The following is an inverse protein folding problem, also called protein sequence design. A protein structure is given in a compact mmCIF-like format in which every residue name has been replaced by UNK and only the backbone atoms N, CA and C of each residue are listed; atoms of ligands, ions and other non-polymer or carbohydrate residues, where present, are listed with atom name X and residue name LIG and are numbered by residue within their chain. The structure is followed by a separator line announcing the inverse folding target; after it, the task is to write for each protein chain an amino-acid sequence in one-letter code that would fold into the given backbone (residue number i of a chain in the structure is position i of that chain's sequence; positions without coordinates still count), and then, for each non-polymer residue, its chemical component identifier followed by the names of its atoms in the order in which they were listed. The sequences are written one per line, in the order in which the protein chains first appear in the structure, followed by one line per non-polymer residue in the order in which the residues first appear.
data_IF_083896465680
#
_entry.id   IF_083896465680
#
_cell.length_a   1.000
_cell.length_b   1.000
_cell.length_c   1.000
_cell.angle_alpha   90.00
_cell.angle_beta   90.00
_cell.angle_gamma   90.00
#
_symmetry.space_group_name_H-M   'P 1'
#
loop_
_entity.id
_entity.type
_entity.pdbx_description
1 polymer ?
#
# COMPACT_ATOMS: atom_id res chain seq x y z
N UNK A 1 -2.48 -2.15 -2.59
CA UNK A 1 -1.79 -2.81 -4.25
C UNK A 1 -0.42 -2.67 -4.35
N UNK A 2 0.73 -3.70 -4.55
CA UNK A 2 1.87 -3.14 -4.92
C UNK A 2 2.59 -3.79 -6.71
N UNK A 3 2.92 -2.96 -7.41
CA UNK A 3 3.72 -4.29 -8.54
C UNK A 3 4.90 -4.67 -8.50
N UNK A 4 4.83 -6.15 -8.88
CA UNK A 4 5.66 -6.83 -8.84
C UNK A 4 5.76 -7.38 -9.59
N UNK A 5 7.06 -7.90 -10.24
CA UNK A 5 7.29 -9.01 -11.58
C UNK A 5 5.95 -8.64 -12.79
N UNK A 6 5.16 -7.61 -12.70
CA UNK A 6 4.34 -7.24 -13.91
C UNK A 6 2.85 -7.66 -13.37
N UNK A 7 2.79 -7.87 -11.97
CA UNK A 7 1.41 -8.37 -11.39
C UNK A 7 1.17 -7.36 -10.16
N UNK A 8 0.28 -7.05 -9.66
CA UNK A 8 -0.29 -6.46 -8.70
C UNK A 8 -0.55 -6.83 -7.48
N UNK A 9 0.51 -7.06 -6.14
CA UNK A 9 0.37 -8.05 -5.12
C UNK A 9 -0.47 -7.26 -4.68
N UNK A 10 -1.93 -7.83 -3.98
CA UNK A 10 -3.15 -7.19 -3.60
C UNK A 10 -3.09 -7.66 -2.23
N UNK A 11 -4.02 -6.73 -1.11
CA UNK A 11 -4.46 -7.08 0.19
C UNK A 11 -5.52 -6.50 0.15
N UNK A 12 -6.08 -6.62 1.28
CA UNK A 12 -7.59 -6.38 1.55
C UNK A 12 -7.99 -5.83 2.58
N UNK A 13 -7.86 -4.82 3.24
CA UNK A 13 -7.95 -3.89 4.65
C UNK A 13 -9.53 -3.58 5.24
N UNK A 14 -9.89 -3.40 6.50
CA UNK A 14 -10.92 -1.93 6.62
C UNK A 14 -10.21 -1.03 5.70
N UNK A 15 -11.34 -0.01 5.56
CA UNK A 15 -10.82 1.29 5.16
C UNK A 15 -9.65 2.03 6.49
N UNK A 16 -9.17 3.02 5.96
CA UNK A 16 -7.67 3.13 6.82
C UNK A 16 -8.09 4.77 6.80
N UNK A 17 -8.45 5.64 7.62
CA UNK A 17 -8.46 6.42 8.02
C UNK A 17 -7.75 7.48 7.84
N UNK A 18 -6.20 6.81 7.79
CA UNK A 18 -5.34 7.54 7.90
C UNK A 18 -4.18 6.99 7.38
N UNK A 19 -3.48 7.78 6.41
CA UNK A 19 -1.92 6.98 6.52
C UNK A 19 -0.70 7.99 6.63
N UNK A 20 -0.95 8.98 7.33
CA UNK A 20 0.18 9.96 8.28
C UNK A 20 0.42 9.42 9.45
N UNK A 21 -0.32 8.76 10.33
CA UNK A 21 -0.35 7.80 11.46
C UNK A 21 0.28 6.48 11.50
N UNK A 22 0.51 5.90 12.85
CA UNK A 22 1.04 4.70 12.99
C UNK A 22 -0.39 3.89 12.40
N UNK A 23 0.05 2.65 12.05
CA UNK A 23 -1.56 1.88 11.67
C UNK A 23 -1.44 0.48 12.20
N UNK A 24 -1.55 -0.52 12.80
CA UNK A 24 -1.98 -1.73 12.56
C UNK A 24 -3.52 -2.29 12.67
N UNK A 25 -3.39 -2.82 11.30
CA UNK A 25 -4.55 -3.77 10.91
C UNK A 25 -5.07 -4.78 10.39
N UNK A 26 -6.01 -5.57 10.99
CA UNK A 26 -5.97 -6.87 9.67
C UNK A 26 -6.29 -6.85 8.35
N UNK A 27 -5.47 -7.92 7.90
CA UNK A 27 -5.32 -7.37 6.36
C UNK A 27 -5.90 -9.05 5.80
N UNK A 28 -6.40 -9.54 4.91
CA UNK A 28 -6.40 -10.47 3.87
C UNK A 28 -5.55 -10.59 2.43
N UNK A 29 -4.88 -11.65 2.30
CA UNK A 29 -4.61 -11.72 0.74
C UNK A 29 -5.43 -12.30 0.03
N UNK A 30 -4.89 -11.46 -1.48
CA UNK A 30 -6.29 -11.27 -2.28
C UNK A 30 -5.31 -11.65 -3.33
N UNK A 31 -5.96 -12.47 -4.57
CA UNK A 31 -5.58 -13.06 -5.78
C UNK A 31 -4.60 -11.97 -6.45
N UNK A 32 -3.45 -11.99 -7.17
CA UNK A 32 -2.99 -10.76 -7.56
C UNK A 32 -3.85 -10.08 -8.87
N UNK A 33 -4.00 -8.99 -8.74
CA UNK A 33 -4.35 -8.03 -9.96
C UNK A 33 -3.77 -7.93 -11.07
N UNK A 34 -4.73 -7.22 -12.03
CA UNK A 34 -3.61 -6.55 -13.63
C UNK A 34 -3.25 -5.37 -12.97
N UNK A 35 -1.96 -5.35 -13.83
CA UNK A 35 -1.04 -3.54 -13.67
C UNK A 35 -2.53 -2.74 -13.60
N UNK A 36 -3.11 -2.80 -15.17
CA UNK A 36 -4.23 -1.51 -15.28
C UNK A 36 -5.31 -1.30 -14.10
N UNK A 37 -5.14 -2.11 -13.14
CA UNK A 37 -6.09 -1.74 -11.67
C UNK A 37 -5.45 -0.59 -10.89
N UNK A 38 -4.01 -0.19 -10.93
CA UNK A 38 -4.14 0.70 -10.37
C UNK A 38 -4.57 2.27 -10.43
N UNK A 39 -4.94 2.45 -11.61
CA UNK A 39 -5.50 3.70 -12.27
C UNK A 39 -6.92 3.23 -12.49
N UNK A 40 -7.61 2.28 -12.53
CA UNK A 40 -9.10 2.16 -12.35
C UNK A 40 -9.61 2.66 -11.08
N UNK A 41 -10.77 3.32 -11.48
CA UNK A 41 -11.63 4.40 -10.40
C UNK A 41 -13.34 4.12 -11.43
N UNK A 42 -14.25 4.25 -10.48
CA UNK A 42 -15.63 3.52 -10.76
C UNK A 42 -16.02 2.59 -10.23
N UNK A 43 -17.52 2.80 -10.40
CA UNK A 43 -18.34 1.11 -10.70
C UNK A 43 -17.66 0.10 -10.85
N UNK A 44 -18.07 -1.11 -10.40
CA UNK A 44 -16.90 -2.30 -10.29
C UNK A 44 -18.22 -3.30 -10.87
N UNK A 45 -19.67 -2.98 -11.56
CA UNK A 45 -20.63 -3.48 -11.77
C UNK A 45 -21.54 -4.29 -10.93
N UNK A 46 -22.68 -4.68 -11.32
CA UNK A 46 -23.75 -5.43 -10.33
C UNK A 46 -23.48 -5.60 -9.05
N UNK A 47 -23.66 -4.45 -8.84
CA UNK A 47 -23.73 -3.82 -7.44
C UNK A 47 -23.10 -4.23 -6.07
N UNK A 48 -21.85 -4.35 -7.01
CA UNK A 48 -21.22 -4.98 -5.94
C UNK A 48 -19.86 -3.38 -5.46
N UNK A 49 -20.21 -2.42 -5.49
CA UNK A 49 -19.94 -0.97 -4.87
C UNK A 49 -18.50 -0.16 -5.59
N UNK A 50 -18.33 1.10 -5.20
CA UNK A 50 -17.54 1.50 -6.08
C UNK A 50 -16.40 1.63 -6.05
N UNK A 51 -14.67 1.69 -6.79
CA UNK A 51 -13.57 1.97 -6.11
C UNK A 51 -13.15 3.10 -6.34
N UNK A 52 -12.80 3.95 -5.21
CA UNK A 52 -11.79 5.18 -5.67
C UNK A 52 -10.73 5.22 -5.24
N UNK A 53 -9.31 5.74 -5.85
CA UNK A 53 -7.97 5.67 -5.22
C UNK A 53 -8.16 6.83 -3.85
N UNK A 54 -7.62 5.96 -3.34
CA UNK A 54 -6.98 6.89 -1.57
C UNK A 54 -5.69 7.03 -2.10
N UNK A 55 -4.71 6.68 -1.90
CA UNK A 55 -3.34 7.11 -2.25
C UNK A 55 -2.53 6.82 -3.42
N UNK A 56 -1.53 7.00 -3.71
CA UNK A 56 -0.65 6.55 -4.94
C UNK A 56 0.92 6.80 -5.29
N UNK A 57 1.50 5.94 -5.45
CA UNK A 57 2.60 6.41 -5.31
C UNK A 57 3.88 5.52 -5.54
N UNK A 58 5.63 5.73 -4.99
CA UNK A 58 5.56 4.74 -5.68
C UNK A 58 6.89 4.12 -4.31
N UNK A 59 7.47 3.01 -4.61
CA UNK A 59 7.74 2.32 -3.01
C UNK A 59 9.01 1.53 -3.83
N UNK A 60 9.65 0.98 -2.49
CA UNK A 60 10.93 0.32 -2.69
C UNK A 60 11.01 -0.84 -2.14
N UNK A 61 10.58 -2.08 -2.54
CA UNK A 61 11.12 -3.46 -1.65
C UNK A 61 12.04 -3.40 -0.81
N UNK A 62 12.16 -4.03 0.27
CA UNK A 62 13.10 -4.25 1.20
C UNK A 62 13.14 -5.70 1.53
N UNK A 63 12.08 -5.99 1.85
CA UNK A 63 11.98 -7.75 1.76
C UNK A 63 10.63 -8.45 1.14
N UNK A 64 10.63 -9.18 0.04
CA UNK A 64 9.34 -10.09 0.24
C UNK A 64 9.51 -11.43 -0.29
N UNK A 65 8.90 -11.92 0.46
CA UNK A 65 8.77 -13.91 0.61
C UNK A 65 7.37 -13.89 0.54
N UNK A 66 7.00 -15.42 0.78
CA UNK A 66 5.76 -15.53 0.86
C UNK A 66 4.78 -15.20 2.17
N UNK A 67 5.72 -15.10 3.46
CA UNK A 67 5.00 -14.73 4.64
C UNK A 67 5.36 -13.21 5.25
N UNK A 68 6.05 -12.63 4.30
CA UNK A 68 6.36 -11.40 4.68
C UNK A 68 6.58 -10.31 3.13
N UNK A 69 5.74 -9.33 3.28
CA UNK A 69 6.37 -8.26 2.78
C UNK A 69 6.45 -6.71 3.61
N UNK A 70 7.84 -6.59 2.89
CA UNK A 70 8.07 -5.01 3.81
C UNK A 70 8.62 -4.31 2.74
N UNK A 71 8.29 -2.89 2.61
CA UNK A 71 8.27 -1.68 1.81
C UNK A 71 8.41 -0.67 2.25
N UNK A 72 9.27 0.58 1.82
CA UNK A 72 9.02 1.57 1.58
C UNK A 72 8.37 2.35 0.84
N UNK A 73 6.96 2.88 1.39
CA UNK A 73 6.16 3.27 0.47
C UNK A 73 6.31 5.21 0.31
N UNK A 74 6.55 5.96 -0.68
CA UNK A 74 6.46 7.32 -0.82
C UNK A 74 5.34 7.82 -1.76
N UNK A 75 4.64 8.13 -0.90
CA UNK A 75 3.75 9.59 -1.82
C UNK A 75 3.41 10.93 -1.76
N UNK A 76 2.30 11.36 -2.42
CA UNK A 76 2.09 13.26 -2.13
C UNK A 76 0.58 13.21 -1.34
N UNK A 77 1.27 13.99 -0.29
CA UNK A 77 -0.23 14.17 0.25
C UNK A 77 -1.11 14.79 -1.01
N UNK A 78 -2.48 15.70 -0.30
CA UNK A 78 -3.18 16.76 -0.53
C UNK A 78 -2.51 18.00 -0.47
N UNK A 79 -1.73 17.96 0.03
CA UNK A 79 -0.64 19.71 0.45
C UNK A 79 -0.10 19.47 -0.77
N UNK A 80 0.72 18.25 -1.71
CA UNK A 80 1.81 18.14 -2.36
C UNK A 80 2.56 17.52 -1.63
N UNK A 81 3.13 17.47 -0.32
CA UNK A 81 4.24 17.28 0.57
C UNK A 81 4.47 15.63 0.12
N UNK A 82 5.89 15.28 0.33
CA UNK A 82 6.16 13.94 0.17
C UNK A 82 5.96 13.84 1.11
N UNK A 83 5.45 12.29 1.54
CA UNK A 83 5.54 11.74 2.90
C UNK A 83 6.28 9.82 2.33
N UNK A 84 6.37 9.09 3.62
CA UNK A 84 7.06 8.00 3.47
C UNK A 84 6.88 7.54 4.82
N UNK A 85 6.18 6.51 4.28
CA UNK A 85 6.39 4.83 5.59
C UNK A 85 6.95 3.79 5.29
N UNK A 86 7.35 3.10 6.47
CA UNK A 86 7.36 1.56 6.09
C UNK A 86 6.56 1.08 5.83
N UNK A 87 6.02 0.15 5.32
CA UNK A 87 4.72 -0.72 5.55
C UNK A 87 5.38 -2.20 5.55
N UNK A 88 5.15 -2.80 6.31
CA UNK A 88 4.99 -4.26 6.51
C UNK A 88 3.98 -5.36 6.94
N UNK A 89 3.66 -6.67 5.92
CA UNK A 89 2.54 -7.15 5.83
C UNK A 89 2.73 -8.65 6.44
N UNK A 90 2.36 -9.22 7.41
CA UNK A 90 3.01 -10.64 7.89
C UNK A 90 1.84 -10.78 8.80
N UNK A 91 1.89 -12.40 9.19
CA UNK A 91 1.09 -12.84 9.48
C UNK A 91 -0.49 -12.33 9.95
N UNK A 92 -1.09 -11.80 8.42
CA UNK A 92 -2.77 -11.53 8.55
C UNK A 92 -2.64 -9.73 8.78
N UNK A 93 -1.64 -9.41 9.26
CA UNK A 93 -1.91 -7.97 9.81
C UNK A 93 -0.37 -7.03 8.65
N UNK A 94 -0.94 -5.53 8.79
CA UNK A 94 -0.37 -4.75 7.88
C UNK A 94 0.06 -3.68 9.04
N UNK A 95 1.40 -3.32 8.96
CA UNK A 95 1.84 -2.15 9.92
C UNK A 95 2.49 -1.20 9.18
N UNK A 96 1.46 0.23 8.92
CA UNK A 96 2.41 1.46 8.51
C UNK A 96 3.32 1.95 9.93
N UNK A 97 4.61 1.93 9.76
CA UNK A 97 5.49 2.52 10.66
C UNK A 97 5.97 3.51 9.96
N UNK A 98 6.57 4.70 10.81
CA UNK A 98 7.24 6.13 10.29
C UNK A 98 8.71 5.35 9.76
N UNK A 99 8.71 5.90 8.56
CA UNK A 99 9.93 5.35 7.83
C UNK A 99 11.40 5.15 8.22
N UNK A 100 11.91 4.32 8.57
CA UNK A 100 13.38 5.05 9.65
C UNK A 100 14.15 6.18 8.95
N UNK A 101 14.50 7.47 9.75
CA UNK A 101 14.95 8.44 9.09
C UNK A 101 15.81 7.92 8.29
N UNK A 102 16.39 8.09 7.25
CA UNK A 102 17.25 8.01 6.58
C UNK A 102 18.30 8.78 6.97
N UNK A 103 19.40 8.86 8.01
CA UNK A 103 20.40 10.04 7.80
C UNK A 103 20.88 10.23 6.97
N UNK A 104 20.64 11.41 6.48
CA UNK A 104 20.78 12.06 5.36
C UNK A 104 22.70 11.63 5.99
N UNK A 105 23.36 11.36 5.73
CA UNK A 105 25.43 11.28 6.44
C UNK A 105 25.66 12.47 5.10
N UNK A 106 26.28 13.97 6.06
CA UNK A 106 26.43 14.82 5.84
C UNK A 106 27.35 15.56 4.23
#
# INVERSE_FOLDING_TARGET
MFEVDGALKTWATEPLESFQEGVSTEVEKLADHRVHYLDFQGDIGGDRGEVRQVIAGHFRTIQSDTELFVAEITWRDARGQVQSRRVEIAAGYLELKNGSASAASP
#
